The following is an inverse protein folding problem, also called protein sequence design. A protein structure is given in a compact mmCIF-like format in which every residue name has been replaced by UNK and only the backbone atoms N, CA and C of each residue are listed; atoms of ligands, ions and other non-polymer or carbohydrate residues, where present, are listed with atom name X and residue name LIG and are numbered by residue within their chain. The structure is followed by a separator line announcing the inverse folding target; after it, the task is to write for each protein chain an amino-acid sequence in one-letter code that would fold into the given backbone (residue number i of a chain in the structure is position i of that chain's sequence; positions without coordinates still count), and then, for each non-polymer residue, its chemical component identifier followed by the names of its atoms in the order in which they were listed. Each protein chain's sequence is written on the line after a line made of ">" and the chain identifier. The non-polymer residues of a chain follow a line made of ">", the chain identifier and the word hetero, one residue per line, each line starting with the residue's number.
data_IF_861042755208
#
_entry.id   IF_861042755208
#
_cell.length_a   1.000
_cell.length_b   1.000
_cell.length_c   1.000
_cell.angle_alpha   90.00
_cell.angle_beta   90.00
_cell.angle_gamma   90.00
#
_symmetry.space_group_name_H-M   'P 1'
#
loop_
_entity.id
_entity.type
_entity.pdbx_description
1 polymer ?
#
# COMPACT_ATOMS: atom_id res chain seq x y z
N UNK A 1 7.41 5.06 -7.36
CA UNK A 1 8.25 6.37 -6.90
C UNK A 1 8.20 6.50 -5.80
N UNK A 2 9.49 6.86 -5.13
CA UNK A 2 9.32 7.33 -3.59
C UNK A 2 10.31 8.60 -3.76
N UNK A 3 10.00 9.69 -3.67
CA UNK A 3 11.15 11.20 -3.77
C UNK A 3 11.89 10.97 -2.47
N UNK A 4 13.15 12.13 -2.82
CA UNK A 4 14.00 11.89 -1.54
C UNK A 4 13.77 12.11 -0.31
N UNK A 5 12.80 12.95 -0.16
CA UNK A 5 12.13 12.94 1.33
C UNK A 5 10.59 11.91 1.57
N UNK A 6 10.34 11.35 0.49
CA UNK A 6 9.16 10.29 0.60
C UNK A 6 9.34 9.22 1.52
N UNK A 7 8.50 8.79 2.42
CA UNK A 7 9.13 7.39 3.11
C UNK A 7 8.15 6.01 2.22
N UNK A 8 7.33 6.35 1.25
CA UNK A 8 6.44 5.27 0.46
C UNK A 8 6.85 5.60 -1.06
N UNK A 9 7.10 4.31 -1.62
CA UNK A 9 6.62 4.50 -3.14
C UNK A 9 5.09 4.56 -3.23
N UNK A 10 5.04 5.70 -3.96
CA UNK A 10 3.52 5.56 -4.35
C UNK A 10 3.66 5.34 -6.46
N UNK A 11 2.85 4.92 -6.82
CA UNK A 11 2.61 4.70 -8.63
C UNK A 11 2.58 5.93 -9.19
N UNK A 12 3.14 6.06 -10.18
CA UNK A 12 3.47 7.49 -10.63
C UNK A 12 2.50 7.46 -11.69
N UNK A 13 2.57 6.08 -12.38
CA UNK A 13 1.73 5.89 -14.21
C UNK A 13 2.85 4.51 -14.47
N UNK A 14 1.74 4.12 -15.93
CA UNK A 14 2.51 2.90 -16.77
C UNK A 14 3.39 3.27 -17.56
N UNK A 15 4.23 2.35 -18.61
CA UNK A 15 4.79 2.49 -19.62
C UNK A 15 5.12 1.79 -20.60
N UNK A 16 4.84 1.35 -21.48
CA UNK A 16 5.38 0.44 -22.28
C UNK A 16 7.09 0.26 -22.25
N UNK A 17 7.89 -1.00 -22.39
CA UNK A 17 9.34 -1.31 -22.58
C UNK A 17 9.49 -2.51 -22.92
N UNK A 18 10.30 -3.10 -23.49
CA UNK A 18 10.55 -4.43 -23.96
C UNK A 18 11.38 -4.98 -22.47
N UNK A 19 11.82 -4.46 -21.72
CA UNK A 19 12.52 -5.00 -20.50
C UNK A 19 12.37 -4.25 -19.21
N UNK A 20 12.74 -4.86 -18.14
CA UNK A 20 13.00 -3.86 -16.87
C UNK A 20 13.84 -2.97 -16.71
N UNK A 21 15.32 -2.90 -17.37
CA UNK A 21 15.77 -2.17 -18.08
C UNK A 21 15.66 -0.83 -18.35
N UNK A 22 15.34 -0.84 -19.74
CA UNK A 22 14.41 -0.29 -20.40
C UNK A 22 13.30 0.63 -19.18
N UNK A 23 12.83 -0.12 -18.87
CA UNK A 23 11.48 0.22 -18.03
C UNK A 23 11.94 1.22 -16.94
N UNK A 24 12.95 0.93 -16.50
CA UNK A 24 13.38 1.92 -15.42
C UNK A 24 14.33 3.55 -16.28
N UNK A 25 15.25 3.44 -16.78
CA UNK A 25 15.19 4.67 -18.07
C UNK A 25 14.49 5.40 -18.55
N UNK A 26 13.08 4.71 -19.47
CA UNK A 26 12.20 5.16 -19.59
C UNK A 26 10.97 6.14 -18.23
N UNK A 27 11.09 5.56 -17.13
CA UNK A 27 10.54 5.72 -15.80
C UNK A 27 11.38 7.05 -15.31
N UNK A 28 12.74 7.09 -15.54
CA UNK A 28 13.26 7.89 -14.67
C UNK A 28 13.34 9.11 -15.99
N UNK A 29 12.97 9.30 -16.95
CA UNK A 29 13.43 10.57 -17.96
C UNK A 29 11.62 10.69 -17.99
N UNK A 30 10.79 9.85 -17.84
CA UNK A 30 9.21 10.65 -17.89
C UNK A 30 8.72 11.16 -16.62
N UNK A 31 8.89 10.76 -15.35
CA UNK A 31 7.82 10.61 -14.40
C UNK A 31 9.06 11.46 -13.27
N UNK A 32 10.46 11.42 -13.27
CA UNK A 32 11.59 12.43 -12.32
C UNK A 32 12.17 13.30 -13.14
N UNK A 33 12.26 13.47 -14.06
CA UNK A 33 13.21 14.53 -14.57
C UNK A 33 14.54 14.76 -14.79
N UNK A 34 14.84 13.01 -14.35
CA UNK A 34 16.16 12.84 -13.65
C UNK A 34 16.75 13.70 -12.73
N UNK A 35 16.02 13.93 -11.65
CA UNK A 35 16.18 14.32 -10.68
C UNK A 35 16.94 12.92 -9.47
N UNK A 36 18.11 13.78 -8.92
CA UNK A 36 18.84 12.84 -8.01
C UNK A 36 17.76 12.95 -6.64
N UNK A 37 18.06 11.13 -6.24
CA UNK A 37 17.81 10.79 -4.81
C UNK A 37 16.01 10.37 -4.89
N UNK A 38 15.69 10.10 -6.03
CA UNK A 38 14.88 9.21 -6.60
C UNK A 38 14.63 7.30 -6.42
N UNK A 39 13.76 7.37 -5.78
CA UNK A 39 13.54 5.20 -5.68
C UNK A 39 12.80 5.29 -6.60
N UNK A 40 13.09 4.15 -7.93
CA UNK A 40 12.35 3.95 -8.88
C UNK A 40 11.94 2.66 -8.92
N UNK A 41 10.55 2.10 -8.93
CA UNK A 41 10.11 0.58 -8.84
C UNK A 41 9.53 -0.10 -10.26
N UNK A 42 10.11 -0.77 -10.73
CA UNK A 42 9.41 -1.17 -12.14
C UNK A 42 9.00 -2.38 -11.71
N UNK A 43 7.46 -2.51 -12.25
CA UNK A 43 6.62 -4.30 -12.24
C UNK A 43 5.75 -4.03 -13.52
N UNK A 44 6.32 -5.96 -13.77
CA UNK A 44 5.16 -5.96 -14.98
C UNK A 44 3.86 -5.88 -14.55
N UNK A 45 2.97 -5.46 -15.41
CA UNK A 45 1.35 -5.63 -15.26
C UNK A 45 0.80 -6.98 -14.77
N UNK A 46 1.77 -7.81 -15.71
CA UNK A 46 1.36 -9.60 -15.40
C UNK A 46 1.56 -10.07 -14.13
N UNK A 47 2.55 -9.02 -13.46
CA UNK A 47 3.18 -9.46 -12.26
C UNK A 47 2.23 -8.86 -10.85
N UNK A 48 1.00 -8.13 -10.82
CA UNK A 48 0.39 -7.56 -10.16
C UNK A 48 -0.66 -7.99 -9.95
N UNK A 49 -1.47 -8.66 -9.29
CA UNK A 49 -2.54 -8.90 -8.49
C UNK A 49 -3.59 -7.91 -7.95
N UNK A 50 -4.65 -7.46 -8.41
CA UNK A 50 -5.54 -6.56 -8.02
C UNK A 50 -6.97 -7.52 -7.14
N UNK A 51 -7.08 -6.73 -6.25
CA UNK A 51 -8.27 -7.49 -5.67
C UNK A 51 -9.49 -7.16 -6.42
N UNK A 52 -10.95 -7.91 -6.09
CA UNK A 52 -12.12 -7.48 -6.53
C UNK A 52 -12.78 -6.46 -6.21
N UNK A 53 -12.79 -5.15 -7.18
CA UNK A 53 -13.80 -4.28 -6.43
C UNK A 53 -15.19 -4.65 -5.54
N UNK A 54 -15.81 -5.40 -5.82
CA UNK A 54 -16.94 -5.79 -5.32
C UNK A 54 -16.64 -6.53 -4.11
N UNK A 55 -15.30 -6.91 -3.61
CA UNK A 55 -15.28 -7.64 -2.42
C UNK A 55 -14.77 -7.11 -1.68
N UNK A 56 -14.60 -5.27 -2.08
CA UNK A 56 -14.15 -4.29 -0.98
C UNK A 56 -14.70 -4.61 0.23
N UNK A 57 -15.86 -4.69 0.39
CA UNK A 57 -16.32 -4.98 1.88
C UNK A 57 -15.88 -5.52 2.49
N UNK A 58 -15.20 -7.14 2.36
CA UNK A 58 -15.46 -8.10 2.83
C UNK A 58 -13.50 -8.13 3.27
N UNK A 59 -12.61 -7.26 2.15
CA UNK A 59 -11.35 -7.33 2.92
C UNK A 59 -11.05 -6.03 3.78
N UNK A 60 -11.46 -5.15 3.25
CA UNK A 60 -11.02 -3.29 3.99
C UNK A 60 -12.38 -2.74 4.43
N UNK A 61 -13.35 -3.18 4.76
CA UNK A 61 -14.23 -2.41 5.82
C UNK A 61 -13.85 -3.16 7.50
N UNK A 62 -13.76 -2.25 8.44
CA UNK A 62 -14.17 -3.08 9.38
C UNK A 62 -15.47 -3.73 9.91
N UNK A 63 -15.46 -4.55 10.64
CA UNK A 63 -16.46 -5.58 11.03
C UNK A 63 -17.39 -4.24 11.62
N UNK A 64 -18.54 -3.77 11.13
CA UNK A 64 -19.45 -3.03 11.72
C UNK A 64 -20.46 -3.70 12.38
N UNK A 65 -20.65 -3.11 13.29
CA UNK A 65 -21.61 -3.37 14.84
C UNK A 65 -20.43 -4.41 15.58
N UNK A 66 -19.49 -4.52 15.41
CA UNK A 66 -18.06 -5.02 16.47
C UNK A 66 -17.56 -4.16 17.49
N UNK A 67 -18.12 -2.95 17.94
CA UNK A 67 -17.98 -1.73 18.96
C UNK A 67 -17.56 -2.56 20.11
N UNK A 68 -18.16 -3.85 20.47
CA UNK A 68 -18.36 -4.50 22.12
C UNK A 68 -16.92 -4.94 21.74
N UNK A 69 -16.08 -5.13 21.10
CA UNK A 69 -14.97 -5.69 21.17
C UNK A 69 -13.47 -4.59 21.45
N UNK A 70 -13.95 -2.64 21.51
CA UNK A 70 -12.97 -2.46 21.93
C UNK A 70 -12.83 -2.39 23.93
N UNK A 71 -11.79 -1.89 24.37
CA UNK A 71 -10.97 -2.05 25.45
C UNK A 71 -12.34 -1.73 26.40
N UNK A 72 -13.05 -0.32 25.88
CA UNK A 72 -14.07 0.60 27.08
C UNK A 72 -14.94 -0.40 27.05
N UNK A 73 -15.46 -1.53 26.37
CA UNK A 73 -16.85 -2.25 26.59
C UNK A 73 -16.56 -3.34 27.43
N UNK A 74 -15.26 -3.64 27.90
CA UNK A 74 -15.03 -4.80 29.09
C UNK A 74 -15.15 -4.28 30.40
N UNK A 75 -16.32 -4.49 31.00
CA UNK A 75 -15.92 -4.14 32.69
C UNK A 75 -15.50 -4.96 32.99
N UNK A 76 -14.46 -4.75 34.13
CA UNK A 76 -13.34 -4.86 34.88
C UNK A 76 -14.43 -6.50 35.81
N UNK A 77 -13.31 -8.05 35.27
CA UNK A 77 -14.47 -8.57 35.97
C UNK A 77 -14.05 -9.11 37.28
N UNK A 78 -15.47 -8.59 38.07
CA UNK A 78 -15.59 -9.20 39.49
C UNK A 78 -14.62 -10.86 39.68
N UNK A 79 -13.48 -10.88 39.73
CA UNK A 79 -13.28 -12.19 40.35
C UNK A 79 -11.69 -12.52 39.70
N UNK A 80 -10.72 -11.61 39.25
CA UNK A 80 -9.63 -12.07 39.62
C UNK A 80 -8.42 -11.18 40.71
N UNK A 81 -7.56 -12.08 41.01
CA UNK A 81 -7.14 -10.94 42.37
C UNK A 81 -6.16 -10.13 42.01
N UNK A 82 -5.43 -10.64 40.81
CA UNK A 82 -4.44 -10.39 40.19
C UNK A 82 -4.05 -9.19 38.87
N UNK A 83 -4.72 -8.59 38.23
CA UNK A 83 -4.99 -7.65 37.20
C UNK A 83 -4.91 -6.36 37.45
#
# INVERSE_FOLDING_TARGET
>A
MRSSRGLSHVHAGSLHAPDETMAVRNARDLYTRRAEGISIWVVRASDITASDPDARGSFFESPQGKEYRHATYYTESDSVPHL
#
